data_IF_921662658553
#
_entry.id   IF_921662658553
#
_cell.length_a   1.000
_cell.length_b   1.000
_cell.length_c   1.000
_cell.angle_alpha   90.00
_cell.angle_beta   90.00
_cell.angle_gamma   90.00
#
_symmetry.space_group_name_H-M   'P 1'
#
loop_
_entity.id
_entity.type
_entity.pdbx_description
1 polymer ?
#
# COMPACT_ATOMS: atom_id res chain seq x y z
N UNK A 1 -19.26 12.28 -14.97
CA UNK A 1 -18.35 13.07 -14.15
C UNK A 1 -17.41 13.79 -14.65
N UNK A 2 -17.91 15.23 -14.72
CA UNK A 2 -17.44 16.19 -14.88
C UNK A 2 -15.44 16.52 -14.42
N UNK A 3 -14.55 16.51 -14.73
CA UNK A 3 -13.44 16.65 -14.05
C UNK A 3 -13.35 17.76 -13.15
N UNK A 4 -14.35 19.11 -13.53
CA UNK A 4 -13.86 19.66 -12.75
C UNK A 4 -14.86 19.97 -11.07
N UNK A 5 -15.67 19.18 -10.78
CA UNK A 5 -16.03 18.18 -9.83
C UNK A 5 -15.09 18.27 -8.67
N UNK A 6 -13.98 17.62 -9.38
CA UNK A 6 -12.75 17.21 -8.42
C UNK A 6 -12.03 18.30 -7.41
N UNK A 7 -11.97 19.57 -7.94
CA UNK A 7 -11.55 21.12 -7.32
C UNK A 7 -12.47 21.48 -6.39
N UNK A 8 -13.61 21.04 -6.36
CA UNK A 8 -14.86 21.31 -5.30
C UNK A 8 -14.29 21.00 -3.98
N UNK A 9 -14.51 21.67 -2.68
CA UNK A 9 -14.54 21.21 -1.53
C UNK A 9 -15.79 19.99 -1.16
N UNK A 10 -16.78 21.00 -1.56
CA UNK A 10 -18.36 20.03 -1.34
C UNK A 10 -18.35 18.60 -1.80
N UNK A 11 -17.54 18.34 -2.93
CA UNK A 11 -17.54 16.93 -3.45
C UNK A 11 -16.44 15.85 -2.35
N UNK A 12 -15.55 16.59 -1.70
CA UNK A 12 -15.13 15.77 -1.05
C UNK A 12 -15.47 15.33 0.49
N UNK A 13 -15.94 16.38 0.87
CA UNK A 13 -16.37 16.27 2.75
C UNK A 13 -18.00 16.29 2.21
N UNK A 14 -18.46 15.90 1.31
CA UNK A 14 -20.12 16.15 0.93
C UNK A 14 -20.24 14.47 1.52
N UNK A 15 -21.91 14.16 2.15
CA UNK A 15 -21.66 12.76 2.40
C UNK A 15 -22.25 11.64 1.23
N UNK A 16 -21.45 11.34 0.34
CA UNK A 16 -21.38 10.25 -0.63
C UNK A 16 -22.53 9.36 -0.99
N UNK A 17 -23.75 9.43 -2.17
CA UNK A 17 -24.82 8.11 -1.97
C UNK A 17 -23.40 6.95 -1.80
N UNK A 18 -24.26 5.96 -1.12
CA UNK A 18 -24.00 4.56 -1.48
C UNK A 18 -23.66 4.09 -2.50
N UNK A 19 -22.43 3.84 -3.05
CA UNK A 19 -21.66 2.98 -3.88
C UNK A 19 -22.38 2.11 -4.75
N UNK A 20 -23.13 1.74 -5.71
CA UNK A 20 -24.04 1.45 -6.48
C UNK A 20 -23.12 0.72 -7.67
N UNK A 21 -23.54 -0.29 -8.12
CA UNK A 21 -22.94 -1.03 -9.56
C UNK A 21 -21.65 -0.98 -9.72
N UNK A 22 -21.27 -0.79 -10.77
CA UNK A 22 -19.80 -1.51 -11.24
C UNK A 22 -18.67 -0.64 -10.48
N UNK A 23 -19.05 0.59 -9.61
CA UNK A 23 -18.16 2.01 -9.40
C UNK A 23 -17.73 0.64 -7.72
N UNK A 24 -19.20 0.31 -6.86
CA UNK A 24 -18.88 -0.47 -6.04
C UNK A 24 -18.03 -1.80 -6.22
N UNK A 25 -18.01 -2.83 -6.94
CA UNK A 25 -17.23 -3.73 -7.34
C UNK A 25 -15.93 -3.67 -7.87
N UNK A 26 -15.55 -2.37 -8.46
CA UNK A 26 -14.41 -1.48 -8.71
C UNK A 26 -13.58 -1.72 -7.75
N UNK A 27 -14.23 -0.93 -6.81
CA UNK A 27 -14.07 -0.51 -5.63
C UNK A 27 -13.52 -1.87 -4.68
N UNK A 28 -14.03 -2.49 -4.04
CA UNK A 28 -13.96 -4.06 -3.77
C UNK A 28 -12.77 -4.69 -4.18
N UNK A 29 -12.52 -4.71 -5.73
CA UNK A 29 -11.93 -5.65 -6.38
C UNK A 29 -10.48 -5.49 -6.25
N UNK A 30 -10.19 -3.85 -6.32
CA UNK A 30 -9.27 -3.72 -6.05
C UNK A 30 -8.86 -3.28 -4.47
N UNK A 31 -9.03 -3.26 -3.43
CA UNK A 31 -8.95 -3.42 -2.02
C UNK A 31 -8.50 -4.70 -1.86
N UNK A 32 -9.48 -5.80 -2.56
CA UNK A 32 -9.64 -7.17 -2.05
C UNK A 32 -8.01 -7.79 -3.03
N UNK A 33 -7.60 -6.99 -3.98
CA UNK A 33 -6.25 -7.47 -5.04
C UNK A 33 -5.35 -7.10 -4.19
N UNK A 34 -5.41 -5.92 -3.23
CA UNK A 34 -4.26 -5.49 -2.58
C UNK A 34 -4.27 -6.25 -1.49
N UNK A 35 -5.64 -6.75 -0.77
CA UNK A 35 -5.07 -7.20 0.48
C UNK A 35 -4.66 -9.01 0.29
N UNK A 36 -4.76 -9.26 -1.20
CA UNK A 36 -4.43 -10.97 -1.60
C UNK A 36 -2.26 -10.25 -2.29
N UNK A 37 -2.20 -9.21 -2.50
CA UNK A 37 -0.53 -8.90 -3.01
C UNK A 37 -0.36 -8.83 -1.42
N UNK A 38 -0.88 -8.19 -0.81
CA UNK A 38 -0.37 -8.20 0.68
C UNK A 38 0.02 -10.05 1.60
N UNK A 39 -0.89 -10.34 1.50
CA UNK A 39 -0.81 -11.90 1.62
C UNK A 39 0.13 -12.45 0.91
N UNK A 40 0.04 -12.77 0.31
CA UNK A 40 1.34 -13.44 -1.02
C UNK A 40 2.57 -12.70 -0.61
N UNK A 41 2.53 -11.59 -0.81
CA UNK A 41 4.15 -10.49 -0.06
C UNK A 41 4.50 -11.50 1.34
N UNK A 42 3.56 -11.43 2.18
CA UNK A 42 4.30 -11.96 3.36
C UNK A 42 4.07 -13.76 3.33
N UNK A 43 3.62 -14.20 2.74
CA UNK A 43 3.68 -15.86 2.55
C UNK A 43 5.14 -15.88 1.77
N UNK A 44 5.49 -15.03 0.68
CA UNK A 44 7.15 -15.22 -0.04
C UNK A 44 7.98 -15.02 1.06
N UNK A 45 7.67 -14.11 1.73
CA UNK A 45 9.08 -13.78 2.69
C UNK A 45 9.65 -14.69 3.60
N UNK A 46 8.90 -15.80 3.76
CA UNK A 46 9.13 -17.06 4.74
C UNK A 46 10.12 -18.02 3.46
N UNK A 47 9.95 -17.57 2.06
CA UNK A 47 10.77 -18.68 1.57
C UNK A 47 12.44 -17.77 0.45
N UNK A 48 12.44 -16.42 1.21
CA UNK A 48 13.71 -15.77 0.89
C UNK A 48 14.30 -15.90 2.04
N UNK A 49 15.79 -16.08 1.29
CA UNK A 49 17.12 -16.04 1.88
C UNK A 49 17.73 -14.70 2.57
N UNK A 50 17.37 -13.94 1.59
CA UNK A 50 17.89 -12.83 1.76
C UNK A 50 17.84 -11.62 2.74
N UNK A 51 18.02 -10.98 3.15
CA UNK A 51 17.60 -10.10 4.18
C UNK A 51 17.17 -8.98 3.48
N UNK A 52 17.47 -8.10 2.50
CA UNK A 52 16.84 -7.26 2.17
C UNK A 52 15.76 -7.68 1.30
N UNK A 53 15.61 -9.16 0.63
CA UNK A 53 14.37 -9.31 -0.02
C UNK A 53 13.20 -9.36 0.94
N UNK A 54 13.90 -9.93 2.38
CA UNK A 54 12.46 -10.24 3.22
C UNK A 54 12.05 -8.72 3.74
N UNK A 55 13.02 -7.93 3.90
CA UNK A 55 12.36 -6.47 4.28
C UNK A 55 11.85 -5.93 2.93
N UNK A 56 11.48 -6.18 1.69
CA UNK A 56 10.82 -5.57 0.46
C UNK A 56 9.62 -5.91 0.38
N UNK A 57 9.65 -7.30 0.67
CA UNK A 57 8.03 -8.01 0.56
C UNK A 57 7.51 -7.90 2.47
N UNK A 58 8.12 -7.65 3.19
CA UNK A 58 7.69 -7.06 4.86
C UNK A 58 7.00 -5.59 4.65
N UNK A 59 7.80 -4.98 3.70
CA UNK A 59 7.08 -3.00 3.53
C UNK A 59 5.62 -3.67 2.20
N UNK A 60 6.15 -4.07 1.39
CA UNK A 60 4.92 -4.77 0.55
C UNK A 60 3.59 -5.18 0.87
N UNK A 61 4.01 -6.28 1.84
CA UNK A 61 3.02 -7.00 2.72
C UNK A 61 1.98 -6.35 3.36
N UNK A 62 2.97 -5.01 4.35
CA UNK A 62 2.44 -4.33 5.28
C UNK A 62 1.49 -3.23 4.82
N UNK A 63 1.67 -2.61 3.42
CA UNK A 63 1.43 -1.76 2.48
C UNK A 63 0.26 -2.50 1.99
N UNK A 64 -0.05 -3.71 1.50
CA UNK A 64 -1.25 -4.54 0.46
C UNK A 64 -2.40 -4.46 1.78
N UNK A 65 -1.70 -5.32 2.93
CA UNK A 65 -2.59 -5.87 4.04
C UNK A 65 -3.29 -4.41 4.30
N UNK A 66 -2.59 -3.46 4.91
CA UNK A 66 -3.03 -1.96 5.28
C UNK A 66 -4.18 -1.26 4.71
N UNK A 67 -3.53 -1.05 3.67
CA UNK A 67 -4.61 -0.41 2.54
C UNK A 67 -5.34 -1.31 1.95
N UNK A 68 -5.34 -2.34 2.18
CA UNK A 68 -6.80 -3.38 1.46
C UNK A 68 -6.91 -3.27 2.26
N UNK A 69 -6.67 -3.48 3.71
CA UNK A 69 -8.08 -3.67 5.32
C UNK A 69 -8.67 -2.38 5.31
N UNK A 70 -8.27 -1.47 5.42
CA UNK A 70 -8.33 -0.22 5.46
C UNK A 70 -9.49 0.43 4.80
N UNK A 71 -9.34 0.04 3.55
CA UNK A 71 -10.03 0.40 2.30
C UNK A 71 -11.60 -0.52 2.21
N UNK A 72 -11.12 -1.58 2.46
CA UNK A 72 -12.48 -2.43 2.96
C UNK A 72 -13.67 -2.21 3.75
N UNK A 73 -12.80 -1.86 5.05
CA UNK A 73 -13.48 -1.25 6.30
C UNK A 73 -14.50 0.43 5.90
N UNK A 74 -13.05 1.04 5.67
CA UNK A 74 -13.74 2.57 4.85
C UNK A 74 -14.91 2.38 4.18
N UNK A 75 -14.75 1.12 3.06
CA UNK A 75 -16.02 1.24 1.86
C UNK A 75 -17.75 0.40 2.71
N UNK A 76 -17.09 -0.45 3.59
CA UNK A 76 -18.13 -0.89 4.69
C UNK A 76 -18.86 0.36 5.72
N UNK A 77 -18.06 1.56 6.44
CA UNK A 77 -18.34 1.87 6.72
C UNK A 77 -19.30 3.19 6.33
N UNK A 78 -18.73 3.58 4.66
CA UNK A 78 -19.55 4.23 3.64
C UNK A 78 -21.20 3.30 2.88
N UNK A 79 -21.19 2.23 3.14
CA UNK A 79 -22.25 1.46 2.75
C UNK A 79 -23.04 1.90 3.87
N UNK A 80 -22.95 1.58 5.21
CA UNK A 80 -23.81 2.15 6.39
C UNK A 80 -23.62 3.38 6.78
N UNK A 81 -23.49 4.67 5.55
CA UNK A 81 -23.39 5.48 5.83
C UNK A 81 -23.24 6.50 7.45
N UNK A 82 -22.34 5.74 8.04
CA UNK A 82 -21.80 6.42 9.44
C UNK A 82 -21.73 7.59 8.97
N UNK A 83 -21.79 8.41 9.77
CA UNK A 83 -21.10 10.07 9.62
C UNK A 83 -19.97 10.20 9.58
N UNK A 84 -19.46 11.18 8.97
CA UNK A 84 -17.97 11.23 8.85
C UNK A 84 -16.88 10.21 8.05
N UNK A 85 -16.92 9.43 9.11
CA UNK A 85 -16.10 8.14 8.29
C UNK A 85 -17.17 7.39 7.09
N UNK A 86 -17.56 7.63 6.37
CA UNK A 86 -18.23 7.52 4.85
C UNK A 86 -17.72 8.87 4.03
N UNK A 87 -17.37 9.34 4.27
CA UNK A 87 -16.73 10.66 3.60
C UNK A 87 -15.80 9.88 2.21
N UNK A 88 -15.49 10.83 1.27
CA UNK A 88 -14.70 10.28 0.27
C UNK A 88 -13.32 11.40 0.37
N UNK A 89 -13.47 12.16 1.46
CA UNK A 89 -12.41 12.64 2.05
C UNK A 89 -11.22 11.75 2.42
N UNK A 90 -11.22 10.28 2.86
CA UNK A 90 -10.39 9.27 3.60
C UNK A 90 -10.13 8.58 2.56
N UNK A 91 -10.31 8.46 0.86
CA UNK A 91 -10.06 7.75 -0.17
C UNK A 91 -8.69 8.58 -0.48
N UNK A 92 -9.17 10.13 -0.28
CA UNK A 92 -7.62 10.55 -0.83
C UNK A 92 -6.65 10.66 0.47
N UNK A 93 -7.33 10.97 1.72
CA UNK A 93 -5.79 10.61 2.49
C UNK A 93 -5.58 8.95 2.65
N UNK A 94 -5.98 8.21 1.96
CA UNK A 94 -5.63 6.94 1.69
C UNK A 94 -4.77 6.51 0.70
N UNK A 95 -4.92 7.49 -0.50
CA UNK A 95 -4.24 7.70 -1.54
C UNK A 95 -2.93 8.35 -1.33
N UNK A 96 -3.43 9.48 -0.97
CA UNK A 96 -1.62 10.46 -0.33
C UNK A 96 -0.86 9.29 0.74
N UNK A 97 -1.76 8.75 1.89
CA UNK A 97 -0.81 7.83 2.63
C UNK A 97 0.09 6.46 1.64
N UNK A 98 -0.87 5.93 0.74
CA UNK A 98 -0.52 5.38 -0.06
C UNK A 98 1.17 5.85 -1.12
N UNK A 99 0.96 6.51 -1.61
CA UNK A 99 1.81 7.53 -2.58
C UNK A 99 3.07 7.66 -2.13
N UNK A 100 2.96 8.02 -0.33
CA UNK A 100 4.29 8.40 0.29
C UNK A 100 4.84 6.61 0.57
N UNK A 101 3.78 6.14 1.05
CA UNK A 101 4.38 4.57 1.38
C UNK A 101 5.18 3.92 0.03
N UNK A 102 4.69 3.92 -1.25
CA UNK A 102 5.05 3.71 -2.62
C UNK A 102 6.69 4.33 -2.61
N UNK A 103 6.74 5.95 -2.19
CA UNK A 103 7.92 5.96 -2.18
C UNK A 103 9.05 5.65 -1.48
N UNK A 104 8.74 5.67 -0.32
CA UNK A 104 9.32 4.87 0.77
C UNK A 104 9.91 3.38 0.49
N UNK A 105 9.25 2.41 -0.46
CA UNK A 105 9.59 1.43 -0.49
C UNK A 105 10.54 1.40 -1.79
N UNK A 106 10.38 2.67 -3.06
CA UNK A 106 10.91 2.79 -3.93
C UNK A 106 12.50 3.44 -3.32
N UNK A 107 12.13 4.26 -2.69
CA UNK A 107 13.75 4.93 -2.15
C UNK A 107 14.44 4.23 -1.44
N UNK A 108 14.31 2.72 -0.68
CA UNK A 108 14.88 1.98 0.00
C UNK A 108 15.47 0.62 -1.29
N UNK A 109 14.71 0.43 -2.35
CA UNK A 109 14.92 -0.66 -3.22
C UNK A 109 16.47 0.30 -4.23
N UNK A 110 16.08 1.60 -4.57
CA UNK A 110 17.46 2.11 -5.22
C UNK A 110 18.15 2.45 -4.49
N UNK A 111 17.90 3.43 -3.33
CA UNK A 111 19.26 3.72 -2.32
C UNK A 111 19.71 3.28 -1.36
N UNK A 112 18.90 1.85 -0.48
CA UNK A 112 19.93 1.29 0.05
C UNK A 112 19.96 0.07 -0.49
N UNK A 113 19.26 -0.40 -1.12
CA UNK A 113 19.59 -2.55 -1.62
C UNK A 113 21.21 -2.35 -2.76
N UNK A 114 21.35 -1.15 -2.69
CA UNK A 114 22.61 -1.53 -3.47
C UNK A 114 24.10 -1.31 -2.75
N UNK A 115 23.73 -0.31 -1.53
CA UNK A 115 24.31 -0.32 -0.49
C UNK A 115 24.48 -1.74 0.22
N UNK A 116 23.46 -2.31 0.93
CA UNK A 116 23.18 -3.51 1.20
C UNK A 116 24.21 -4.47 0.54
N UNK A 117 24.38 -4.20 -1.05
CA UNK A 117 24.87 -5.68 -1.75
C UNK A 117 26.19 -5.47 -1.95
N UNK A 118 26.97 -3.90 -1.68
CA UNK A 118 28.28 -3.47 -1.76
C UNK A 118 28.85 -3.92 -0.23
N UNK A 119 28.09 -3.36 0.65
CA UNK A 119 28.45 -4.23 1.86
C UNK A 119 28.22 -5.80 2.15
N UNK A 120 27.46 -6.49 2.00
CA UNK A 120 28.23 -7.91 1.50
C UNK A 120 29.36 -8.59 0.92
N UNK A 121 29.46 -7.90 0.03
CA UNK A 121 30.52 -8.32 -1.20
C UNK A 121 31.98 -7.75 -0.44
N UNK A 122 31.78 -7.11 0.21
CA UNK A 122 32.70 -6.42 0.99
C UNK A 122 33.52 -7.28 1.93
N UNK A 123 32.20 -7.53 2.64
CA UNK A 123 32.15 -8.86 3.79
C UNK A 123 32.39 -10.13 3.19
N UNK A 124 32.53 -10.57 2.66
CA UNK A 124 32.64 -11.74 1.66
C UNK A 124 34.64 -11.77 1.50
N UNK A 125 34.46 -10.61 0.82
CA UNK A 125 36.25 -10.52 0.70
C UNK A 125 36.81 -10.61 1.82
N UNK A 126 36.36 -10.00 2.89
CA UNK A 126 37.43 -10.04 4.06
C UNK A 126 37.08 -11.56 4.86
N UNK A 127 36.19 -12.31 5.11
CA UNK A 127 36.11 -13.36 5.61
C UNK A 127 37.10 -13.95 4.59
N UNK A 128 37.14 -14.03 3.52
CA UNK A 128 38.40 -14.72 2.62
C UNK A 128 39.83 -14.90 2.37
N UNK A 129 39.70 -13.66 3.02
CA UNK A 129 41.60 -13.22 4.12
C UNK A 129 41.34 -13.24 4.94
N UNK A 130 40.61 -13.81 6.35
CA UNK A 130 41.26 -14.03 7.56
C UNK A 130 40.47 -15.42 7.68
N UNK A 131 41.95 -16.25 7.93
CA UNK A 131 41.92 -17.85 8.37
C UNK A 131 41.57 -18.30 9.35
#
# INVERSE_FOLDING_TARGET
>A
MHLNNLLHYSYWFGQPFMARGTTFSLLVGIFLILVLIGLLAKIWRVYRVENWQKEVLRRLGNFGLTIGILGLIWLFLRQNEVFFLGLRFWLLLGFLVSVWWVYRIVWYLVARVPKIKAEIAQRAVKEKYLP
#
